data_IF_663959174916
#
_entry.id   IF_663959174916
#
_cell.length_a   1.000
_cell.length_b   1.000
_cell.length_c   1.000
_cell.angle_alpha   90.00
_cell.angle_beta   90.00
_cell.angle_gamma   90.00
#
_symmetry.space_group_name_H-M   'P 1'
#
loop_
_entity.id
_entity.type
_entity.pdbx_description
1 polymer ?
#
# COMPACT_ATOMS: atom_id res chain seq x y z
N UNK A 1 -4.97 20.14 14.97
CA UNK A 1 -4.33 18.84 14.01
C UNK A 1 -4.58 17.62 14.76
N UNK A 2 -4.94 16.38 14.47
CA UNK A 2 -5.56 15.31 14.83
C UNK A 2 -4.18 14.62 14.63
N UNK A 3 -3.93 13.72 15.89
CA UNK A 3 -2.80 12.97 15.98
C UNK A 3 -3.59 11.39 15.73
N UNK A 4 -2.70 10.52 15.58
CA UNK A 4 -2.89 9.12 15.16
C UNK A 4 -2.95 8.58 16.62
N UNK A 5 -3.90 7.85 16.69
CA UNK A 5 -4.76 7.12 17.65
C UNK A 5 -4.31 5.37 18.04
N UNK A 6 -4.56 5.12 16.76
CA UNK A 6 -4.12 3.62 16.61
C UNK A 6 -4.11 3.00 15.04
N UNK A 7 -3.26 2.05 14.59
CA UNK A 7 -3.41 1.95 13.38
C UNK A 7 -3.97 -0.06 13.14
N UNK A 8 -4.90 -0.23 12.66
CA UNK A 8 -4.72 -1.92 12.40
C UNK A 8 -4.47 -2.23 11.11
N UNK A 9 -3.84 -3.47 10.70
CA UNK A 9 -3.70 -4.11 9.96
C UNK A 9 -4.75 -5.72 10.09
N UNK A 10 -4.96 -6.07 8.47
CA UNK A 10 -5.57 -7.28 8.45
C UNK A 10 -5.11 -7.64 6.60
N UNK A 11 -5.11 -8.78 6.71
CA UNK A 11 -5.08 -9.72 5.84
C UNK A 11 -6.68 -9.72 5.00
N UNK A 12 -6.71 -9.49 3.94
CA UNK A 12 -8.23 -9.13 2.84
C UNK A 12 -7.56 -9.86 1.58
N UNK A 13 -8.27 -9.89 0.17
CA UNK A 13 -7.95 -10.57 -0.62
C UNK A 13 -8.22 -9.86 -1.83
N UNK A 14 -7.72 -9.88 -2.75
CA UNK A 14 -7.61 -8.91 -4.10
C UNK A 14 -8.71 -9.58 -4.81
N UNK A 15 -9.07 -8.85 -6.16
CA UNK A 15 -9.73 -9.31 -7.37
C UNK A 15 -9.48 -10.34 -7.60
N UNK A 16 -8.44 -11.22 -7.35
CA UNK A 16 -8.01 -12.17 -8.23
C UNK A 16 -8.05 -13.52 -6.96
N UNK A 17 -8.37 -12.96 -5.62
CA UNK A 17 -8.49 -14.28 -4.62
C UNK A 17 -7.12 -14.03 -4.12
N UNK A 18 -6.07 -13.39 -4.36
CA UNK A 18 -4.75 -13.38 -3.57
C UNK A 18 -5.16 -12.59 -2.20
N UNK A 19 -4.80 -12.84 -1.17
CA UNK A 19 -4.15 -12.14 0.03
C UNK A 19 -3.50 -10.60 -0.26
N UNK A 20 -3.93 -10.11 0.19
CA UNK A 20 -3.25 -8.46 0.43
C UNK A 20 -3.49 -8.02 1.37
N UNK A 21 -2.82 -7.12 2.02
CA UNK A 21 -2.73 -5.99 3.58
C UNK A 21 -3.79 -5.15 2.86
N UNK A 22 -4.49 -5.15 3.85
CA UNK A 22 -5.15 -3.36 4.24
C UNK A 22 -4.91 -2.63 5.65
N UNK A 23 -4.56 -1.95 5.64
CA UNK A 23 -4.22 -0.75 7.06
C UNK A 23 -5.50 0.17 7.28
N UNK A 24 -6.22 0.36 8.58
CA UNK A 24 -6.66 1.55 8.93
C UNK A 24 -6.01 2.48 10.34
N UNK A 25 -6.01 3.37 9.75
CA UNK A 25 -5.57 4.65 10.31
C UNK A 25 -6.67 5.33 10.85
N UNK A 26 -6.35 5.28 12.74
CA UNK A 26 -7.35 5.90 13.61
C UNK A 26 -6.87 7.21 14.31
N UNK A 27 -7.55 8.42 14.60
CA UNK A 27 -7.02 9.23 14.70
C UNK A 27 -7.94 10.03 16.65
N UNK A 28 -7.13 10.70 16.59
CA UNK A 28 -7.69 11.00 18.08
C UNK A 28 -9.07 11.88 18.07
N UNK A 29 -9.87 12.07 17.01
CA UNK A 29 -11.06 13.27 16.52
C UNK A 29 -12.20 12.15 16.02
N UNK A 30 -11.45 10.36 16.18
CA UNK A 30 -12.59 9.56 16.22
C UNK A 30 -13.02 9.38 14.54
N UNK A 31 -12.02 9.95 13.82
CA UNK A 31 -12.00 9.98 12.19
C UNK A 31 -11.12 8.46 11.97
N UNK A 32 -11.28 7.59 10.87
CA UNK A 32 -10.12 6.69 10.50
C UNK A 32 -10.75 6.46 9.05
N UNK A 33 -9.54 5.94 8.27
CA UNK A 33 -9.85 6.00 6.85
C UNK A 33 -9.50 4.34 6.54
N UNK A 34 -9.37 3.65 5.48
CA UNK A 34 -8.63 2.19 5.51
C UNK A 34 -8.05 2.49 3.92
N UNK A 35 -6.45 1.64 3.79
CA UNK A 35 -6.66 1.65 2.35
C UNK A 35 -5.83 -0.32 2.11
N UNK A 36 -5.87 0.00 0.90
CA UNK A 36 -5.46 -1.59 0.28
C UNK A 36 -4.27 -1.59 -0.26
N UNK A 37 -3.00 -2.02 -0.19
CA UNK A 37 -1.47 -1.78 -1.15
C UNK A 37 -2.31 -3.26 -1.89
N UNK A 38 -2.32 -2.60 -3.12
CA UNK A 38 -2.55 -3.68 -4.33
C UNK A 38 -1.29 -4.54 -4.37
N UNK A 39 -1.18 -5.78 -5.12
CA UNK A 39 -0.22 -6.97 -5.20
C UNK A 39 0.01 -6.06 -6.80
N UNK A 40 1.13 -6.30 -7.34
CA UNK A 40 1.31 -6.83 -8.67
C UNK A 40 1.48 -7.90 -8.99
N UNK A 41 1.48 -7.82 -10.85
CA UNK A 41 1.21 -9.29 -11.19
C UNK A 41 2.80 -9.99 -11.37
N UNK A 42 3.33 -9.01 -11.63
CA UNK A 42 4.83 -8.99 -12.19
C UNK A 42 5.94 -8.52 -10.98
N UNK A 43 7.05 -9.05 -10.49
CA UNK A 43 8.08 -8.16 -9.85
C UNK A 43 9.37 -7.93 -10.48
N UNK A 44 9.89 -6.59 -10.54
CA UNK A 44 11.08 -6.17 -11.07
C UNK A 44 12.05 -6.14 -10.24
N UNK A 45 13.38 -6.03 -10.61
CA UNK A 45 14.52 -6.50 -9.72
C UNK A 45 14.67 -4.97 -8.99
N UNK A 46 14.22 -4.00 -9.34
CA UNK A 46 14.30 -2.75 -8.57
C UNK A 46 13.57 -2.27 -7.28
N UNK A 47 12.27 -2.88 -7.78
CA UNK A 47 10.84 -2.86 -6.90
C UNK A 47 11.03 -3.11 -5.86
N UNK A 48 10.54 -2.27 -4.30
CA UNK A 48 10.33 -2.57 -3.21
C UNK A 48 9.21 -3.85 -3.00
N UNK A 49 10.25 -4.64 -1.88
CA UNK A 49 9.90 -6.24 -1.44
C UNK A 49 8.17 -6.17 -0.33
N UNK A 50 7.46 -6.88 -1.70
CA UNK A 50 6.05 -7.19 -1.17
C UNK A 50 6.14 -8.64 -0.05
N UNK A 51 5.93 -8.23 1.33
CA UNK A 51 6.38 -9.49 2.42
C UNK A 51 5.79 -10.44 2.24
N UNK A 52 5.67 -11.56 2.04
CA UNK A 52 4.71 -12.61 2.04
C UNK A 52 4.96 -13.53 3.05
N UNK A 53 4.34 -14.42 3.77
CA UNK A 53 4.67 -15.71 4.55
C UNK A 53 5.60 -16.32 4.41
N UNK A 54 5.56 -16.78 3.14
CA UNK A 54 6.02 -17.97 1.94
C UNK A 54 5.86 -19.40 2.85
N UNK A 55 4.90 -19.45 3.49
CA UNK A 55 4.16 -20.62 4.16
C UNK A 55 3.71 -21.27 3.40
N UNK A 56 3.47 -21.97 2.56
CA UNK A 56 3.02 -23.19 1.33
C UNK A 56 1.57 -23.84 2.02
N UNK A 57 1.51 -23.66 2.93
CA UNK A 57 0.08 -24.72 3.97
C UNK A 57 -0.82 -23.42 4.21
N UNK A 58 -0.66 -22.05 3.97
CA UNK A 58 -1.28 -21.15 3.81
C UNK A 58 -1.48 -20.06 2.57
N UNK A 59 -3.10 -20.43 1.80
CA UNK A 59 -2.53 -19.27 0.27
C UNK A 59 -1.44 -19.47 -0.58
N UNK A 60 -0.98 -21.20 -0.56
CA UNK A 60 0.37 -21.60 -1.38
C UNK A 60 1.58 -20.56 -1.56
N UNK A 61 1.59 -19.93 -0.14
CA UNK A 61 2.73 -19.46 0.41
C UNK A 61 2.11 -17.42 0.05
N UNK A 62 0.80 -17.50 -0.01
CA UNK A 62 0.85 -16.16 -0.63
C UNK A 62 0.52 -14.88 0.33
N UNK A 63 -0.05 -15.89 1.90
CA UNK A 63 -0.29 -14.85 3.25
C UNK A 63 0.67 -13.70 3.37
N UNK A 64 0.10 -12.82 4.13
CA UNK A 64 0.55 -11.56 4.41
C UNK A 64 0.78 -11.12 6.09
N UNK A 65 0.28 -12.48 6.75
CA UNK A 65 0.44 -12.36 8.04
C UNK A 65 1.56 -11.77 8.54
N UNK A 66 2.94 -11.69 8.22
CA UNK A 66 3.95 -11.65 8.81
C UNK A 66 3.65 -9.68 8.83
N UNK A 67 3.28 -8.94 8.06
CA UNK A 67 3.35 -7.95 7.01
C UNK A 67 2.10 -7.14 8.22
N UNK A 68 0.99 -8.02 8.13
CA UNK A 68 -0.12 -7.26 9.17
C UNK A 68 0.50 -7.39 10.70
N UNK A 69 1.14 -8.16 10.69
CA UNK A 69 1.57 -8.11 12.32
C UNK A 69 2.70 -7.23 12.72
N UNK A 70 3.39 -6.90 11.49
CA UNK A 70 4.45 -5.18 11.46
C UNK A 70 3.43 -4.09 11.94
N UNK A 71 1.99 -4.22 11.21
CA UNK A 71 1.17 -2.83 11.32
C UNK A 71 0.53 -2.99 12.73
N UNK A 72 0.53 -3.78 13.08
CA UNK A 72 -0.47 -3.70 14.40
C UNK A 72 0.61 -3.47 15.32
N UNK A 73 2.27 -4.01 15.31
CA UNK A 73 2.79 -3.81 16.58
C UNK A 73 3.84 -2.56 16.18
N UNK A 74 5.05 -2.94 15.25
CA UNK A 74 6.02 -2.37 15.22
C UNK A 74 5.44 -0.77 15.00
N UNK A 75 4.62 -0.77 13.13
CA UNK A 75 4.45 0.40 12.95
C UNK A 75 3.34 1.27 13.73
N UNK A 76 2.22 0.58 14.34
CA UNK A 76 1.54 1.00 15.10
C UNK A 76 2.25 1.73 16.21
N UNK A 77 2.82 1.21 17.25
CA UNK A 77 3.38 2.04 18.13
C UNK A 77 4.43 3.14 18.03
N UNK A 78 4.98 2.92 16.69
CA UNK A 78 5.69 3.66 15.93
C UNK A 78 5.00 5.09 15.64
N UNK A 79 3.76 5.39 15.05
CA UNK A 79 3.33 6.49 14.64
C UNK A 79 2.34 6.56 15.26
N UNK A 80 1.99 6.27 16.25
CA UNK A 80 1.20 6.39 17.84
C UNK A 80 1.51 7.95 18.27
N UNK A 81 0.76 9.14 18.31
CA UNK A 81 0.87 10.37 18.63
C UNK A 81 1.55 10.89 17.84
N UNK A 82 2.31 10.48 16.53
CA UNK A 82 2.21 11.54 15.34
C UNK A 82 0.70 12.26 14.69
N UNK A 83 1.66 13.56 14.08
CA UNK A 83 0.42 14.45 13.69
C UNK A 83 0.30 13.97 11.86
N UNK A 84 -0.87 13.45 12.02
CA UNK A 84 -1.64 12.84 10.41
C UNK A 84 -1.29 13.64 9.74
N UNK A 85 -1.16 14.98 9.74
CA UNK A 85 -1.54 15.98 8.48
C UNK A 85 0.33 15.89 7.77
N UNK A 86 0.92 15.88 8.82
CA UNK A 86 2.69 15.58 8.36
C UNK A 86 2.77 14.01 7.48
N UNK A 87 2.31 14.32 6.47
CA UNK A 87 2.51 13.05 5.69
C UNK A 87 4.17 12.91 5.57
N UNK A 88 4.94 13.79 5.41
CA UNK A 88 6.02 13.46 5.13
C UNK A 88 7.18 12.92 5.99
N UNK A 89 6.28 13.53 7.41
CA UNK A 89 6.83 12.89 8.84
C UNK A 89 6.65 11.17 8.86
N UNK A 90 5.26 11.00 8.60
CA UNK A 90 4.88 9.59 8.60
C UNK A 90 5.70 8.64 7.67
N UNK A 91 5.47 9.04 6.43
CA UNK A 91 6.69 8.46 5.62
C UNK A 91 8.01 7.82 5.93
N UNK A 92 8.88 9.61 6.42
CA UNK A 92 10.48 8.99 6.70
C UNK A 92 10.42 8.01 8.21
N UNK A 93 9.15 8.03 8.90
CA UNK A 93 9.14 7.29 9.98
C UNK A 93 9.03 5.69 9.63
N UNK A 94 8.21 5.64 8.76
CA UNK A 94 8.15 4.30 7.52
C UNK A 94 9.61 4.06 7.51
N UNK A 95 10.06 4.76 6.24
CA UNK A 95 11.52 4.50 6.25
C UNK A 95 12.43 4.18 7.00
N UNK A 96 12.48 4.81 7.59
CA UNK A 96 13.43 4.93 9.17
C UNK A 96 13.45 3.56 9.97
N UNK A 97 12.01 3.10 10.28
CA UNK A 97 11.74 1.50 10.68
C UNK A 97 12.07 0.77 9.90
N UNK A 98 11.60 0.24 8.81
CA UNK A 98 11.61 -0.14 7.62
C UNK A 98 13.47 -0.75 7.74
N UNK A 99 14.45 0.71 7.78
CA UNK A 99 16.09 0.87 7.65
C UNK A 99 16.59 -0.17 6.51
N UNK A 100 16.06 -0.58 5.13
CA UNK A 100 15.97 -1.72 4.55
C UNK A 100 15.74 -0.63 3.12
N UNK A 101 16.81 -0.57 2.35
CA UNK A 101 16.23 -0.19 0.79
C UNK A 101 15.35 -0.44 0.40
N UNK A 102 15.35 -1.75 0.45
CA UNK A 102 13.83 -2.12 -0.70
C UNK A 102 13.04 -2.84 -0.27
N UNK A 103 12.73 -1.86 1.26
CA UNK A 103 11.79 -2.04 2.69
C UNK A 103 11.19 -3.95 2.78
N UNK A 104 12.48 -4.60 3.14
CA UNK A 104 12.77 -5.95 3.19
C UNK A 104 12.02 -6.38 4.40
N UNK A 105 11.75 -5.49 5.56
CA UNK A 105 12.05 -5.64 7.04
C UNK A 105 10.78 -5.70 7.37
N UNK A 106 10.12 -4.50 7.28
CA UNK A 106 8.72 -4.27 7.12
C UNK A 106 7.89 -4.78 6.01
N UNK A 107 7.78 -4.64 4.69
CA UNK A 107 7.03 -4.93 3.64
C UNK A 107 6.80 -4.26 3.13
N UNK A 108 6.93 -3.47 1.35
CA UNK A 108 6.37 -2.46 0.92
C UNK A 108 4.93 -2.38 1.05
N UNK A 109 4.18 -3.62 1.02
CA UNK A 109 2.73 -3.68 1.04
C UNK A 109 2.23 -3.24 2.45
N UNK A 110 3.27 -3.11 3.75
CA UNK A 110 2.49 -3.12 4.87
C UNK A 110 3.29 -1.29 4.94
N UNK A 111 3.88 -0.66 4.47
CA UNK A 111 4.68 0.28 4.67
C UNK A 111 3.25 1.48 3.60
N UNK A 112 3.01 0.86 2.11
CA UNK A 112 2.08 1.52 1.29
C UNK A 112 0.66 1.59 1.86
N UNK A 113 -0.07 0.62 2.41
CA UNK A 113 -1.01 0.53 3.16
C UNK A 113 -1.51 1.24 3.83
N UNK A 114 -0.59 1.41 5.07
CA UNK A 114 -0.64 2.55 5.82
C UNK A 114 -0.10 4.15 5.17
N UNK A 115 0.95 4.18 4.65
CA UNK A 115 0.87 5.51 4.10
C UNK A 115 0.22 6.47 3.17
N UNK A 116 -0.97 5.32 2.55
CA UNK A 116 -2.32 5.48 1.66
C UNK A 116 -3.20 5.48 3.36
N UNK A 117 -3.61 4.79 3.77
CA UNK A 117 -4.68 4.99 5.03
C UNK A 117 -4.27 6.59 5.69
N UNK A 118 -3.05 6.90 5.51
CA UNK A 118 -2.73 7.85 6.74
C UNK A 118 -3.10 9.27 5.78
N UNK A 119 -2.70 8.89 4.69
CA UNK A 119 -3.29 10.20 3.37
C UNK A 119 -4.56 10.58 3.46
N UNK A 120 -5.25 9.36 3.51
CA UNK A 120 -7.02 9.58 3.42
C UNK A 120 -7.82 9.73 4.71
N UNK A 121 -7.35 9.32 5.73
CA UNK A 121 -7.72 9.72 7.34
C UNK A 121 -7.39 11.63 6.96
N UNK A 122 -6.38 11.86 6.60
CA UNK A 122 -5.66 13.53 7.21
C UNK A 122 -6.94 14.11 6.45
N UNK A 123 -7.15 13.56 4.62
CA UNK A 123 -8.04 14.11 4.11
C UNK A 123 -9.38 13.94 4.63
N UNK A 124 -10.08 13.30 5.01
CA UNK A 124 -11.28 13.26 5.86
C UNK A 124 -11.18 14.17 7.26
N UNK A 125 -10.03 14.26 7.67
CA UNK A 125 -9.92 15.01 9.07
C UNK A 125 -10.17 16.84 8.75
N UNK A 126 -9.45 17.08 7.48
CA UNK A 126 -9.64 18.17 7.01
C UNK A 126 -11.11 18.44 6.13
N UNK A 127 -11.66 17.63 5.98
CA UNK A 127 -13.09 17.53 5.66
C UNK A 127 -12.45 18.07 3.41
N UNK A 128 -11.88 17.42 3.24
CA UNK A 128 -11.61 17.71 1.97
C UNK A 128 -11.61 16.23 1.11
N UNK A 129 -11.75 16.33 -0.16
CA UNK A 129 -11.76 14.85 -1.05
C UNK A 129 -10.17 14.39 -1.01
N UNK A 130 -9.56 13.89 -1.01
CA UNK A 130 -8.18 13.15 -1.35
C UNK A 130 -7.43 13.92 -2.41
N UNK A 131 -7.70 14.25 -3.08
CA UNK A 131 -6.97 14.76 -4.19
C UNK A 131 -6.38 16.19 -4.17
N UNK A 132 -7.97 17.17 -3.25
CA UNK A 132 -7.40 18.49 -3.24
C UNK A 132 -6.75 18.66 -1.68
N UNK A 133 -6.43 17.65 -0.88
CA UNK A 133 -5.68 17.54 0.18
C UNK A 133 -4.22 17.43 -0.55
N UNK A 134 -4.24 16.63 -1.77
CA UNK A 134 -2.66 16.56 -2.13
C UNK A 134 -1.94 17.58 -3.60
N UNK A 135 -2.79 18.38 -3.37
CA UNK A 135 -2.57 19.24 -4.43
C UNK A 135 -3.16 20.06 -4.32
N UNK A 136 -3.25 21.06 -5.08
CA UNK A 136 -3.61 23.06 -5.57
C UNK A 136 -3.96 23.13 -6.92
N UNK A 137 -3.16 22.26 -7.46
CA UNK A 137 -3.71 22.42 -9.38
C UNK A 137 -4.72 21.31 -9.50
N UNK A 138 -5.79 21.17 -10.96
CA UNK A 138 -6.51 19.85 -10.35
C UNK A 138 -6.87 20.43 -12.15
N UNK A 139 -5.99 19.37 -13.07
CA UNK A 139 -6.36 18.93 -14.42
C UNK A 139 -6.63 17.63 -14.63
N UNK A 140 -7.52 16.90 -15.66
CA UNK A 140 -7.49 15.60 -15.84
C UNK A 140 -7.03 15.37 -16.64
N UNK A 141 -5.61 14.15 -15.89
CA UNK A 141 -4.32 13.12 -17.27
C UNK A 141 -5.16 13.07 -18.24
N UNK A 142 -4.32 13.28 -19.24
CA UNK A 142 -4.43 12.36 -20.47
C UNK A 142 -4.26 10.90 -20.06
N UNK A 143 -5.23 10.24 -20.30
CA UNK A 143 -5.39 8.79 -20.01
C UNK A 143 -3.99 7.73 -21.02
N UNK A 144 -3.44 7.57 -20.01
CA UNK A 144 -2.69 5.96 -20.77
C UNK A 144 -3.21 4.85 -20.25
N UNK A 145 -3.35 4.05 -21.69
CA UNK A 145 -4.08 2.90 -21.56
C UNK A 145 -3.21 1.85 -21.64
N UNK A 146 -3.08 1.00 -21.29
CA UNK A 146 -2.25 -0.37 -21.48
C UNK A 146 -3.29 -1.28 -22.28
N UNK A 147 -2.90 -0.88 -23.36
CA UNK A 147 -3.58 -1.86 -24.57
C UNK A 147 -2.83 -3.08 -24.75
N UNK A 148 -2.00 -3.37 -24.60
CA UNK A 148 -1.13 -4.64 -24.69
C UNK A 148 -0.11 -5.25 -23.13
N UNK A 149 -0.52 -5.92 -23.04
CA UNK A 149 -0.79 -6.23 -21.36
C UNK A 149 0.48 -7.57 -21.42
N UNK A 150 1.53 -7.01 -20.71
CA UNK A 150 2.70 -7.72 -20.50
C UNK A 150 4.57 -7.32 -20.26
N UNK A 151 4.74 -7.61 -19.41
CA UNK A 151 6.53 -7.34 -19.24
C UNK A 151 7.18 -7.55 -20.25
N UNK A 152 6.88 -8.31 -21.53
CA UNK A 152 7.60 -8.96 -22.28
C UNK A 152 6.87 -8.16 -23.79
N UNK A 153 6.66 -6.93 -24.25
CA UNK A 153 6.38 -7.04 -25.28
C UNK A 153 6.86 -7.57 -26.75
N UNK A 154 8.11 -8.06 -26.54
CA UNK A 154 8.74 -9.08 -27.13
C UNK A 154 8.08 -10.40 -27.15
N UNK A 155 7.69 -11.16 -26.14
CA UNK A 155 7.29 -12.21 -26.23
C UNK A 155 5.17 -11.86 -26.14
N UNK A 156 4.80 -11.01 -26.73
CA UNK A 156 3.68 -10.36 -26.73
C UNK A 156 2.73 -10.58 -27.91
N UNK A 157 3.46 -10.33 -29.10
CA UNK A 157 3.13 -10.92 -30.19
C UNK A 157 3.05 -12.34 -30.74
N UNK A 158 2.29 -12.86 -30.42
CA UNK A 158 1.82 -14.03 -31.00
C UNK A 158 1.35 -13.08 -32.51
N UNK A 159 2.82 -13.75 -33.15
CA UNK A 159 2.53 -13.94 -34.90
C UNK A 159 1.21 -14.57 -34.68
N UNK A 160 0.33 -14.00 -35.19
CA UNK A 160 -1.02 -13.95 -35.49
C UNK A 160 -1.47 -15.30 -35.89
N UNK A 161 -2.16 -16.34 -35.07
CA UNK A 161 -2.19 -17.70 -35.46
C UNK A 161 -2.94 -17.96 -36.39
N UNK A 162 -2.47 -18.58 -37.47
CA UNK A 162 -3.76 -18.70 -38.72
C UNK A 162 -4.61 -18.85 -37.97
N UNK A 163 -5.53 -18.61 -38.49
CA UNK A 163 -7.12 -18.94 -38.55
C UNK A 163 -7.00 -19.90 -39.31
N UNK A 164 -7.29 -21.42 -39.21
CA UNK A 164 -7.39 -22.33 -39.83
C UNK A 164 -9.27 -22.67 -39.81
#
# INVERSE_FOLDING_TARGET
MAKIKSIKGRQVFDSRGNPTVEAEVFLENNISATAISPSGASTGAFEAHELRDQDKNKFLGKSVNIAVENINNKISDKLKGLESDNQKKIDKALLDLDGSENKTNLGANATLAVSLANSKCSALSNKKPLFKYLGNTFSLPIPLMNIINGLSLIHISEPTRPLD
#
